data_IF_411384104718
#
_entry.id   IF_411384104718
#
_cell.length_a   1.000
_cell.length_b   1.000
_cell.length_c   1.000
_cell.angle_alpha   90.00
_cell.angle_beta   90.00
_cell.angle_gamma   90.00
#
_symmetry.space_group_name_H-M   'P 1'
#
loop_
_entity.id
_entity.type
_entity.pdbx_description
1 polymer ?
#
# COMPACT_ATOMS: atom_id res chain seq x y z
N UNK A 1 -10.37 -14.46 -5.75
CA UNK A 1 -10.00 -15.18 -6.52
C UNK A 1 -8.76 -15.96 -5.84
N UNK A 2 -8.01 -17.27 -6.47
CA UNK A 2 -7.33 -18.07 -5.82
C UNK A 2 -5.58 -16.99 -6.55
N UNK A 3 -4.92 -17.44 -5.36
CA UNK A 3 -3.63 -16.45 -5.64
C UNK A 3 -2.39 -17.67 -6.10
N UNK A 4 -3.09 -19.01 -5.87
CA UNK A 4 -1.91 -19.66 -6.77
C UNK A 4 -1.47 -19.51 -7.95
N UNK A 5 -0.15 -19.39 -8.50
CA UNK A 5 0.35 -19.14 -9.36
C UNK A 5 0.40 -17.71 -10.53
N UNK A 6 -0.39 -17.28 -9.99
CA UNK A 6 -0.56 -15.78 -10.58
C UNK A 6 0.29 -14.69 -10.01
N UNK A 7 0.00 -13.32 -11.05
CA UNK A 7 1.32 -12.53 -10.55
C UNK A 7 0.90 -11.43 -9.48
N UNK A 8 1.54 -10.73 -8.76
CA UNK A 8 1.03 -9.69 -7.86
C UNK A 8 2.43 -8.71 -8.22
N UNK A 9 1.95 -7.20 -8.19
CA UNK A 9 2.92 -6.02 -8.06
C UNK A 9 2.58 -5.79 -6.37
N UNK A 10 3.76 -5.68 -5.41
CA UNK A 10 4.01 -4.97 -4.44
C UNK A 10 4.91 -3.51 -4.08
N UNK A 11 4.30 -2.92 -4.04
CA UNK A 11 5.20 -1.45 -4.34
C UNK A 11 5.39 -1.16 -2.53
N UNK A 12 6.74 -0.67 -2.49
CA UNK A 12 7.12 -0.19 -1.64
C UNK A 12 7.58 -1.88 -0.66
N UNK A 13 7.87 -3.03 -1.62
CA UNK A 13 7.70 -4.09 -1.08
C UNK A 13 9.56 -4.13 -0.48
N UNK A 14 10.25 -3.68 -0.10
CA UNK A 14 11.45 -3.77 0.04
C UNK A 14 11.97 -4.03 1.94
N UNK A 15 10.65 -3.67 2.45
CA UNK A 15 10.17 -3.54 4.20
C UNK A 15 9.07 -3.60 3.92
N UNK A 16 9.02 -3.39 5.59
CA UNK A 16 7.53 -3.28 6.05
C UNK A 16 6.06 -3.88 6.17
N UNK A 17 5.32 -3.42 5.60
CA UNK A 17 3.70 -3.56 5.05
C UNK A 17 4.42 -4.60 3.62
N UNK A 18 4.80 -3.74 2.98
CA UNK A 18 4.83 -4.36 1.59
C UNK A 18 5.64 -5.55 1.61
N UNK A 19 6.67 -5.64 2.44
CA UNK A 19 7.62 -6.96 2.61
C UNK A 19 6.46 -8.14 3.18
N UNK A 20 5.85 -7.87 4.46
CA UNK A 20 4.93 -8.79 4.99
C UNK A 20 4.20 -9.49 4.00
N UNK A 21 3.41 -8.02 2.91
CA UNK A 21 2.36 -9.08 2.01
C UNK A 21 3.23 -9.20 1.20
N UNK A 22 4.22 -9.03 0.55
CA UNK A 22 5.16 -9.48 -0.69
C UNK A 22 5.31 -11.32 0.09
N UNK A 23 5.79 -12.04 1.23
CA UNK A 23 6.33 -13.07 1.74
C UNK A 23 5.03 -13.67 1.91
N UNK A 24 3.98 -13.13 2.23
CA UNK A 24 2.47 -13.94 2.52
C UNK A 24 2.11 -14.33 1.10
N UNK A 25 2.27 -13.07 0.37
CA UNK A 25 1.35 -13.52 -1.28
C UNK A 25 2.76 -14.94 -1.85
N UNK A 26 4.04 -14.54 -1.56
CA UNK A 26 4.80 -15.80 -2.40
C UNK A 26 4.26 -17.44 -1.27
N UNK A 27 4.30 -17.21 0.01
CA UNK A 27 3.70 -18.36 0.69
C UNK A 27 2.69 -19.02 0.35
N UNK A 28 1.75 -18.32 -0.18
CA UNK A 28 0.54 -18.54 -1.20
C UNK A 28 0.79 -19.12 -2.21
N UNK A 29 1.92 -19.22 -3.02
CA UNK A 29 1.83 -19.86 -4.42
C UNK A 29 2.25 -18.35 -4.98
N UNK A 30 2.17 -17.21 -5.02
CA UNK A 30 1.84 -15.97 -5.87
C UNK A 30 3.11 -16.07 -6.37
N UNK A 31 3.75 -15.77 -7.40
CA UNK A 31 4.48 -14.73 -8.37
C UNK A 31 4.16 -13.19 -8.17
N UNK A 32 5.83 -12.86 -7.41
CA UNK A 32 5.82 -11.76 -6.76
C UNK A 32 7.09 -10.80 -7.20
N UNK A 33 6.36 -9.79 -7.89
CA UNK A 33 7.35 -8.53 -8.31
C UNK A 33 7.15 -7.45 -7.42
N UNK A 34 8.36 -7.17 -6.90
CA UNK A 34 8.66 -6.49 -5.93
C UNK A 34 9.06 -4.70 -6.41
N UNK A 35 8.81 -3.69 -6.39
CA UNK A 35 8.47 -2.54 -6.82
C UNK A 35 9.17 -1.49 -5.59
N UNK A 36 10.26 -1.22 -5.73
CA UNK A 36 10.77 -0.65 -4.78
C UNK A 36 11.99 0.97 -5.21
N UNK A 37 12.12 2.02 -4.23
CA UNK A 37 13.88 2.72 -5.31
C UNK A 37 14.93 2.07 -4.02
N UNK A 38 14.83 1.07 -3.45
CA UNK A 38 16.21 0.59 -2.12
C UNK A 38 16.77 -0.77 -2.74
N UNK A 39 16.96 -0.64 -3.89
CA UNK A 39 17.40 -2.13 -4.41
C UNK A 39 17.60 -2.89 -3.88
N UNK A 40 18.73 -2.73 -2.97
CA UNK A 40 19.49 -3.60 -2.38
C UNK A 40 19.24 -4.54 -0.92
N UNK A 41 17.90 -3.87 -0.86
CA UNK A 41 16.62 -4.50 0.18
C UNK A 41 15.90 -4.74 -0.57
N UNK A 42 15.25 -4.21 -1.64
CA UNK A 42 14.46 -5.08 -2.44
C UNK A 42 14.74 -6.69 -3.46
N UNK A 43 16.13 -6.31 -3.94
CA UNK A 43 16.60 -6.90 -4.11
C UNK A 43 17.00 -8.94 -3.14
N UNK A 44 17.30 -9.24 -1.72
CA UNK A 44 17.43 -9.49 -0.83
C UNK A 44 15.93 -10.33 -0.70
N UNK A 45 14.76 -9.05 -0.99
CA UNK A 45 13.82 -10.18 -0.26
C UNK A 45 13.36 -10.75 -1.46
N UNK A 46 13.15 -10.42 -2.76
CA UNK A 46 12.61 -10.76 -3.71
C UNK A 46 13.52 -12.00 -3.99
N UNK A 47 14.65 -11.94 -4.00
CA UNK A 47 15.17 -13.14 -3.91
C UNK A 47 15.33 -14.36 -2.88
N UNK A 48 14.84 -13.61 -1.52
CA UNK A 48 14.60 -14.88 -0.23
C UNK A 48 13.33 -15.71 -0.10
N UNK A 49 11.79 -14.82 -1.25
CA UNK A 49 11.17 -15.54 -2.13
C UNK A 49 10.59 -15.88 -2.90
N UNK A 50 12.13 -15.97 -4.01
CA UNK A 50 11.68 -16.55 -5.22
C UNK A 50 11.05 -15.28 -6.12
N UNK A 51 10.93 -14.38 -5.98
CA UNK A 51 10.14 -13.28 -6.72
C UNK A 51 11.13 -12.56 -7.22
N UNK A 52 10.56 -11.59 -7.79
CA UNK A 52 11.41 -10.48 -8.83
C UNK A 52 11.56 -9.18 -8.46
N UNK A 53 12.37 -8.07 -8.53
CA UNK A 53 12.78 -6.93 -8.13
C UNK A 53 12.97 -5.95 -9.50
N UNK A 54 12.08 -4.80 -9.42
CA UNK A 54 12.34 -4.18 -10.14
C UNK A 54 12.31 -2.76 -9.42
N UNK A 55 13.54 -1.65 -10.17
CA UNK A 55 13.89 -0.48 -9.43
C UNK A 55 12.62 0.60 -9.99
N UNK A 56 11.75 1.09 -9.15
CA UNK A 56 10.68 2.16 -9.37
C UNK A 56 10.53 2.87 -7.98
N UNK A 57 10.67 4.39 -8.77
CA UNK A 57 9.78 5.38 -8.38
C UNK A 57 8.06 5.75 -8.94
N UNK A 58 7.50 5.35 -7.98
CA UNK A 58 5.83 5.08 -8.38
C UNK A 58 5.55 6.55 -8.82
N UNK A 59 5.86 7.51 -8.60
CA UNK A 59 5.45 8.70 -9.12
C UNK A 59 6.03 8.90 -10.99
N UNK A 60 7.32 7.79 -11.21
CA UNK A 60 7.45 8.27 -12.48
C UNK A 60 6.47 7.01 -13.49
N UNK A 61 6.15 7.28 -14.51
CA UNK A 61 5.10 6.89 -15.64
C UNK A 61 5.84 5.54 -16.15
N UNK A 62 7.31 5.95 -16.34
CA UNK A 62 8.10 5.03 -17.21
C UNK A 62 8.64 3.82 -16.24
N UNK A 63 8.87 4.07 -15.00
CA UNK A 63 9.20 3.23 -13.67
C UNK A 63 8.17 2.34 -14.05
N UNK A 64 6.29 2.98 -13.69
CA UNK A 64 5.74 2.00 -13.47
C UNK A 64 5.41 1.46 -14.36
N UNK A 65 5.84 1.69 -15.81
CA UNK A 65 5.11 0.72 -17.04
C UNK A 65 6.54 -0.27 -17.04
N UNK A 66 7.65 -0.90 -16.70
CA UNK A 66 8.40 -1.02 -16.60
C UNK A 66 7.97 -2.32 -15.43
N UNK A 67 7.58 -1.97 -14.13
CA UNK A 67 7.36 -2.66 -13.53
C UNK A 67 5.70 -3.91 -13.79
N UNK A 68 4.93 -3.12 -14.95
CA UNK A 68 4.16 -4.04 -14.99
C UNK A 68 4.21 -4.69 -16.07
N UNK A 69 5.24 -4.40 -17.30
CA UNK A 69 5.91 -5.07 -18.65
C UNK A 69 6.53 -6.58 -17.95
N UNK A 70 7.56 -6.09 -16.55
CA UNK A 70 8.20 -7.41 -16.07
C UNK A 70 7.25 -8.65 -15.42
N UNK A 71 6.29 -7.52 -14.47
CA UNK A 71 4.85 -8.25 -13.94
C UNK A 71 4.15 -9.42 -15.33
N UNK A 72 3.67 -8.80 -16.22
CA UNK A 72 3.14 -9.32 -17.23
C UNK A 72 4.03 -10.40 -18.30
N UNK A 73 5.18 -10.17 -18.07
CA UNK A 73 6.18 -11.29 -18.82
C UNK A 73 6.14 -12.35 -17.90
N UNK A 74 5.78 -12.58 -16.23
CA UNK A 74 5.38 -13.39 -15.62
C UNK A 74 4.74 -14.50 -15.70
N UNK A 75 3.25 -13.80 -16.18
CA UNK A 75 2.15 -14.58 -16.20
C UNK A 75 0.86 -13.97 -16.37
N UNK A 76 0.01 -14.43 -15.74
CA UNK A 76 -1.43 -13.36 -15.51
C UNK A 76 -1.23 -12.63 -14.40
N UNK A 77 -1.13 -11.10 -14.67
CA UNK A 77 -0.88 -9.99 -13.46
C UNK A 77 -2.16 -9.80 -12.84
N UNK A 78 -2.57 -10.32 -11.85
CA UNK A 78 -3.74 -10.93 -10.88
C UNK A 78 -3.71 -9.59 -9.88
N UNK A 79 -2.57 -8.86 -8.95
CA UNK A 79 -3.03 -8.10 -7.81
C UNK A 79 -2.08 -7.16 -7.75
N UNK A 80 -2.42 -6.00 -7.21
CA UNK A 80 -1.76 -4.68 -7.06
C UNK A 80 -1.67 -4.43 -5.56
N UNK A 81 -0.57 -4.45 -5.00
CA UNK A 81 -0.72 -3.96 -3.06
C UNK A 81 0.23 -2.40 -3.43
N UNK A 82 -0.16 -1.05 -3.61
CA UNK A 82 0.40 -0.08 -3.08
C UNK A 82 0.74 -0.18 -1.71
N UNK A 83 2.22 -0.12 -1.42
CA UNK A 83 2.56 0.04 0.23
C UNK A 83 3.51 1.15 0.21
N UNK A 84 4.21 1.52 -1.23
CA UNK A 84 5.03 2.87 -1.18
C UNK A 84 4.40 3.92 -0.85
N UNK A 85 5.66 5.07 0.04
CA UNK A 85 5.08 6.14 -0.08
C UNK A 85 5.80 6.70 1.27
N UNK A 86 5.92 7.61 1.24
CA UNK A 86 6.64 8.82 2.69
C UNK A 86 5.56 9.12 3.92
N UNK A 87 6.40 9.34 4.97
CA UNK A 87 5.21 10.23 6.26
C UNK A 87 6.01 11.29 6.52
N UNK A 88 6.25 12.85 6.10
CA UNK A 88 6.52 13.63 6.33
C UNK A 88 5.82 14.49 7.57
N UNK A 89 6.59 14.72 8.68
CA UNK A 89 5.76 15.68 9.32
C UNK A 89 6.43 16.95 9.68
N UNK A 90 5.60 18.21 9.30
CA UNK A 90 5.69 19.09 9.60
C UNK A 90 4.69 19.98 9.90
N UNK A 91 4.58 21.13 10.65
CA UNK A 91 3.54 22.08 10.88
C UNK A 91 2.55 22.94 10.14
N UNK A 92 1.96 23.19 10.00
CA UNK A 92 1.30 24.32 8.56
C UNK A 92 2.02 25.57 8.76
N UNK A 93 2.27 26.19 10.28
CA UNK A 93 3.15 26.91 10.91
C UNK A 93 4.27 26.33 11.84
N UNK A 94 5.63 26.32 11.71
CA UNK A 94 6.57 26.19 12.26
C UNK A 94 7.46 27.14 12.83
N UNK A 95 8.62 26.97 13.36
CA UNK A 95 9.53 27.94 14.47
C UNK A 95 10.46 28.44 12.89
N UNK A 96 10.17 27.93 12.31
CA UNK A 96 11.00 28.30 11.14
C UNK A 96 10.39 28.97 9.74
N UNK A 97 8.81 29.32 10.20
CA UNK A 97 8.22 29.82 9.36
C UNK A 97 6.50 28.81 8.73
N UNK A 98 6.23 28.81 7.10
CA UNK A 98 5.31 28.11 7.28
C UNK A 98 5.79 26.73 6.41
N UNK A 99 4.91 25.93 6.29
CA UNK A 99 5.18 24.63 5.77
C UNK A 99 5.87 24.43 4.69
N UNK A 100 7.14 24.08 4.14
CA UNK A 100 7.86 23.96 3.07
C UNK A 100 6.33 22.97 2.19
N UNK A 101 6.02 23.89 1.07
CA UNK A 101 5.64 23.91 -0.11
C UNK A 101 6.11 22.63 -1.08
N UNK A 102 7.47 22.93 -1.47
CA UNK A 102 8.09 21.10 -2.01
C UNK A 102 7.94 20.12 -1.01
N UNK A 103 8.30 20.08 0.48
CA UNK A 103 7.86 18.36 0.73
C UNK A 103 6.51 18.22 1.00
N UNK A 104 5.35 19.36 1.29
CA UNK A 104 3.87 19.33 0.95
C UNK A 104 3.71 18.22 -0.27
N UNK A 105 3.97 18.91 -1.72
CA UNK A 105 3.70 18.56 -2.79
C UNK A 105 5.00 16.90 -2.82
N UNK A 106 5.64 16.97 -2.66
CA UNK A 106 6.63 15.55 -2.21
C UNK A 106 5.78 14.50 -2.06
N UNK A 107 5.04 14.42 -0.88
CA UNK A 107 4.26 13.96 0.22
C UNK A 107 3.14 13.18 -1.04
N UNK A 108 2.65 14.31 -1.52
CA UNK A 108 1.41 14.06 -2.40
C UNK A 108 1.50 13.08 -3.48
N UNK A 109 2.77 13.92 -4.15
CA UNK A 109 3.35 13.03 -5.21
C UNK A 109 3.64 11.25 -5.29
N UNK A 110 4.22 11.05 -3.77
CA UNK A 110 4.65 10.14 -3.82
C UNK A 110 3.24 9.00 -3.34
N UNK A 111 2.65 9.12 -2.41
CA UNK A 111 1.87 8.79 -1.83
C UNK A 111 0.53 8.83 -2.74
N UNK A 112 0.14 9.83 -3.20
CA UNK A 112 -1.33 9.50 -4.08
C UNK A 112 -0.87 9.43 -5.55
N UNK A 113 -0.06 10.54 -6.00
CA UNK A 113 -0.36 10.32 -7.72
C UNK A 113 0.44 9.09 -7.82
N UNK A 114 1.68 8.74 -7.09
CA UNK A 114 2.43 7.14 -7.26
C UNK A 114 1.55 6.26 -7.30
N UNK A 115 0.56 6.17 -5.89
CA UNK A 115 -0.63 4.99 -6.24
C UNK A 115 -1.54 5.21 -6.85
N UNK A 116 -2.29 5.75 -7.82
CA UNK A 116 -3.23 5.89 -8.70
C UNK A 116 -2.30 5.82 -9.84
N UNK A 117 -0.87 6.43 -10.06
CA UNK A 117 0.13 5.85 -11.49
C UNK A 117 0.24 4.36 -11.52
N UNK A 118 0.11 3.72 -10.17
CA UNK A 118 0.04 2.47 -10.40
C UNK A 118 -1.19 1.74 -10.49
N UNK A 119 -2.06 2.06 -10.21
CA UNK A 119 -3.42 1.53 -10.24
C UNK A 119 -3.82 1.93 -11.66
N UNK A 120 -3.39 2.53 -11.94
CA UNK A 120 -3.84 3.07 -13.60
C UNK A 120 -3.09 1.98 -15.23
N UNK A 121 -1.86 1.90 -14.44
CA UNK A 121 -1.34 1.45 -15.33
C UNK A 121 -1.83 -0.51 -15.32
N UNK A 122 -1.67 -1.49 -13.99
CA UNK A 122 -2.30 -2.20 -13.65
C UNK A 122 -3.51 -2.39 -13.87
N UNK A 123 -4.51 -1.59 -14.13
CA UNK A 123 -5.82 -1.82 -14.45
C UNK A 123 -5.83 -2.01 -16.18
N UNK A 124 -5.14 -1.21 -16.83
CA UNK A 124 -5.01 -1.24 -18.44
C UNK A 124 -3.91 -2.87 -18.69
N UNK A 125 -3.52 -3.37 -17.91
CA UNK A 125 -3.40 -4.49 -18.17
C UNK A 125 -4.21 -5.51 -17.99
N UNK A 126 -4.76 -5.70 -16.38
CA UNK A 126 -5.39 -6.38 -15.96
C UNK A 126 -6.89 -6.21 -16.60
N UNK A 127 -7.16 -5.92 -17.77
CA UNK A 127 -8.35 -5.31 -18.04
C UNK A 127 -8.61 -6.23 -19.79
N UNK A 128 -6.99 -7.08 -20.25
CA UNK A 128 -6.81 -7.44 -20.97
C UNK A 128 -6.83 -8.98 -20.60
N UNK A 129 -6.66 -8.94 -19.14
CA UNK A 129 -6.96 -10.96 -18.71
C UNK A 129 -7.90 -11.55 -19.40
N UNK A 130 -7.89 -12.95 -19.50
CA UNK A 130 -9.00 -13.66 -19.67
C UNK A 130 -9.65 -13.59 -18.23
N UNK A 131 -11.18 -13.28 -18.02
CA UNK A 131 -11.83 -13.71 -16.97
C UNK A 131 -11.92 -15.00 -16.12
N UNK A 132 -11.22 -14.77 -14.77
CA UNK A 132 -11.90 -15.52 -13.83
C UNK A 132 -13.21 -16.30 -14.01
N UNK A 133 -13.75 -17.53 -13.38
CA UNK A 133 -14.61 -17.85 -13.47
C UNK A 133 -15.57 -17.05 -12.89
N UNK A 134 -15.50 -16.22 -11.62
CA UNK A 134 -16.10 -15.30 -10.87
C UNK A 134 -16.83 -13.77 -11.75
N UNK A 135 -16.06 -13.88 -13.13
CA UNK A 135 -15.74 -12.84 -13.78
C UNK A 135 -14.74 -11.73 -13.98
N UNK A 136 -13.65 -12.13 -12.59
CA UNK A 136 -12.60 -10.97 -11.89
C UNK A 136 -11.14 -11.52 -13.09
N UNK A 137 -11.04 -9.71 -13.16
CA UNK A 137 -9.76 -9.76 -13.90
C UNK A 137 -8.43 -9.50 -12.67
N UNK A 138 -9.04 -9.34 -11.87
CA UNK A 138 -7.96 -8.22 -10.90
C UNK A 138 -8.16 -7.45 -9.67
N UNK A 139 -7.53 -7.04 -8.75
CA UNK A 139 -7.63 -7.04 -7.42
C UNK A 139 -6.21 -5.92 -7.12
N UNK A 140 -6.59 -4.93 -6.58
CA UNK A 140 -5.60 -3.51 -6.58
C UNK A 140 -6.24 -3.12 -5.12
N UNK A 141 -5.42 -3.01 -4.11
CA UNK A 141 -5.33 -2.92 -2.41
C UNK A 141 -4.49 -1.39 -2.44
N UNK A 142 -4.83 -0.41 -2.10
CA UNK A 142 -3.96 1.06 -1.67
C UNK A 142 -3.80 0.77 -0.33
N UNK A 143 -2.55 1.59 -0.11
CA UNK A 143 -2.32 1.73 1.60
C UNK A 143 -2.47 3.44 2.11
N UNK A 144 -3.72 3.35 3.14
CA UNK A 144 -4.04 4.97 3.50
C UNK A 144 -3.52 4.95 4.49
N UNK A 145 -3.96 5.41 5.65
CA UNK A 145 -3.81 5.47 6.70
C UNK A 145 -5.06 6.37 7.86
N UNK A 146 -5.14 5.44 9.08
CA UNK A 146 -6.36 5.95 10.16
C UNK A 146 -5.47 7.83 10.23
N UNK A 147 -4.71 8.14 10.00
CA UNK A 147 -4.34 10.00 9.73
C UNK A 147 -5.13 10.25 8.52
N UNK A 148 -5.74 9.60 7.60
CA UNK A 148 -6.58 10.07 7.09
C UNK A 148 -7.75 10.65 7.20
N UNK A 149 -8.33 10.18 8.77
CA UNK A 149 -9.13 10.45 9.25
C UNK A 149 -9.25 11.25 10.77
N UNK A 150 -8.13 10.14 11.20
CA UNK A 150 -7.55 11.52 12.84
C UNK A 150 -6.22 11.83 12.63
N UNK A 151 -5.93 12.76 11.36
CA UNK A 151 -4.49 13.04 11.44
C UNK A 151 -3.78 13.96 12.55
N UNK A 152 -2.72 13.59 12.93
CA UNK A 152 -2.16 14.51 13.99
C UNK A 152 -1.52 15.82 13.25
N UNK A 153 -1.01 16.71 14.63
CA UNK A 153 -0.12 17.98 14.41
C UNK A 153 0.75 17.87 13.50
N UNK A 154 1.32 18.17 12.58
CA UNK A 154 2.04 18.36 11.57
C UNK A 154 2.02 17.24 10.27
N UNK A 155 1.11 16.52 10.17
CA UNK A 155 0.52 15.46 9.34
C UNK A 155 -0.25 16.36 8.11
N UNK A 156 -0.14 17.21 8.12
CA UNK A 156 -1.30 18.00 6.84
C UNK A 156 -0.86 17.52 5.57
N UNK A 157 0.32 17.14 5.36
CA UNK A 157 0.56 16.77 3.85
C UNK A 157 0.27 15.16 3.73
N UNK A 158 0.70 14.37 4.76
CA UNK A 158 0.71 13.18 4.82
C UNK A 158 -0.78 12.88 5.07
N UNK A 159 -1.88 13.58 5.86
CA UNK A 159 -3.06 13.32 5.70
C UNK A 159 -4.28 13.53 4.35
N UNK A 160 -3.82 14.33 3.77
CA UNK A 160 -3.94 15.23 2.50
C UNK A 160 -3.89 13.94 1.96
N UNK A 161 -2.68 13.26 1.56
CA UNK A 161 -2.09 12.43 0.54
C UNK A 161 -2.94 10.81 0.70
N UNK A 162 -3.32 10.62 1.77
CA UNK A 162 -3.53 9.37 2.36
C UNK A 162 -5.12 9.73 2.51
N UNK A 163 -6.33 11.43 2.58
CA UNK A 163 -7.02 11.11 2.24
C UNK A 163 -7.49 11.11 0.77
N UNK A 164 -6.72 11.69 0.01
CA UNK A 164 -6.88 11.81 -1.36
C UNK A 164 -7.35 9.80 -1.59
N UNK A 165 -6.29 9.09 -0.99
CA UNK A 165 -6.09 7.43 -1.38
C UNK A 165 -8.12 7.06 -1.32
N UNK A 166 -8.10 7.57 -0.03
CA UNK A 166 -9.86 7.31 0.68
C UNK A 166 -10.59 7.75 -0.57
N UNK A 167 -10.58 9.09 -0.92
CA UNK A 167 -11.53 9.64 -1.88
C UNK A 167 -11.59 8.81 -3.27
N UNK A 168 -10.38 8.15 -3.46
CA UNK A 168 -10.64 7.84 -5.06
C UNK A 168 -10.95 6.16 -4.98
N UNK A 169 -11.14 5.90 -3.87
CA UNK A 169 -10.81 4.11 -3.35
C UNK A 169 -12.71 4.03 -4.04
N UNK A 170 -13.78 4.17 -4.08
CA UNK A 170 -15.21 3.95 -4.47
C UNK A 170 -15.13 4.67 -6.12
N UNK A 171 -14.66 5.74 -6.50
CA UNK A 171 -14.90 6.04 -8.04
C UNK A 171 -13.94 5.10 -8.98
N UNK A 172 -12.60 4.17 -8.48
CA UNK A 172 -12.25 3.83 -8.95
C UNK A 172 -13.08 2.63 -9.31
N UNK A 173 -13.13 1.79 -7.93
CA UNK A 173 -13.81 0.34 -8.28
C UNK A 173 -15.31 0.33 -9.18
N UNK A 174 -15.63 1.59 -9.07
CA UNK A 174 -16.96 2.09 -10.10
C UNK A 174 -16.66 1.94 -11.52
N UNK A 175 -15.31 2.62 -11.97
CA UNK A 175 -14.89 3.19 -13.09
C UNK A 175 -14.12 1.58 -13.66
N UNK A 176 -14.10 0.62 -12.86
CA UNK A 176 -13.50 -0.49 -13.17
C UNK A 176 -14.59 -1.89 -13.16
N UNK A 177 -15.92 -1.75 -12.81
CA UNK A 177 -16.59 -2.88 -12.91
C UNK A 177 -17.14 -3.59 -13.32
N UNK A 178 -16.85 -2.80 -14.96
CA UNK A 178 -17.62 -3.69 -15.99
C UNK A 178 -15.75 -4.17 -16.30
N UNK A 179 -14.86 -3.98 -15.85
CA UNK A 179 -13.43 -4.59 -16.82
C UNK A 179 -13.56 -5.83 -15.59
N UNK A 180 -14.14 -5.84 -15.01
CA UNK A 180 -14.15 -7.39 -13.66
C UNK A 180 -13.04 -7.09 -12.97
N UNK A 181 -12.24 -5.59 -11.87
CA UNK A 181 -11.51 -5.10 -11.40
C UNK A 181 -11.39 -4.42 -9.65
N UNK A 182 -11.67 -5.20 -9.06
CA UNK A 182 -11.73 -4.64 -8.17
C UNK A 182 -10.55 -3.77 -7.28
N UNK A 183 -11.40 -2.56 -6.35
CA UNK A 183 -10.20 -1.61 -5.99
C UNK A 183 -10.45 -1.23 -4.59
N UNK A 184 -9.30 -1.80 -3.52
CA UNK A 184 -9.88 -1.75 -2.23
C UNK A 184 -8.51 -0.91 -1.27
N UNK A 185 -9.33 -0.62 -0.16
CA UNK A 185 -8.08 0.62 0.55
C UNK A 185 -8.21 -0.14 1.70
N UNK A 186 -6.95 -0.19 2.75
CA UNK A 186 -6.43 -0.31 4.00
C UNK A 186 -6.00 0.70 4.34
N UNK A 187 -6.67 1.15 5.50
CA UNK A 187 -6.16 2.23 6.74
C UNK A 187 -5.52 1.78 7.67
N UNK A 188 -4.35 1.60 7.71
CA UNK A 188 -3.71 0.68 8.98
C UNK A 188 -3.62 1.85 10.09
N UNK A 189 -3.65 1.40 11.42
CA UNK A 189 -3.57 2.23 12.63
C UNK A 189 -1.84 2.26 12.70
N UNK A 190 -1.36 1.75 13.86
CA UNK A 190 0.04 2.21 14.46
C UNK A 190 0.23 0.58 14.10
N UNK A 191 1.55 0.92 13.05
CA UNK A 191 2.27 -0.77 12.82
C UNK A 191 3.69 -0.47 13.07
N UNK A 192 4.26 -1.46 13.58
CA UNK A 192 6.02 -2.20 13.74
C UNK A 192 6.23 -1.99 12.26
N UNK A 193 7.07 -0.65 11.99
CA UNK A 193 8.00 -0.63 10.67
C UNK A 193 9.16 -0.26 11.00
N UNK A 194 10.16 -0.58 9.94
CA UNK A 194 11.33 0.45 10.17
C UNK A 194 11.28 2.19 10.57
N UNK A 195 10.17 2.70 10.05
CA UNK A 195 9.87 3.95 10.41
C UNK A 195 10.02 4.20 11.93
N UNK A 196 8.59 3.00 12.37
CA UNK A 196 8.51 3.56 13.77
C UNK A 196 10.05 2.99 14.62
N UNK A 197 10.35 1.66 14.51
CA UNK A 197 11.29 1.24 15.03
C UNK A 197 12.47 2.27 14.94
N UNK A 198 12.84 3.61 14.22
CA UNK A 198 13.84 4.22 14.85
C UNK A 198 13.29 5.44 15.36
N UNK A 199 12.52 5.76 16.37
CA UNK A 199 11.73 6.25 17.67
C UNK A 199 12.75 5.32 18.90
N UNK A 200 12.74 5.97 20.30
CA UNK A 200 13.20 5.28 21.40
C UNK A 200 12.23 4.20 21.43
N UNK A 201 12.35 3.11 22.25
CA UNK A 201 11.50 2.09 23.02
C UNK A 201 10.54 2.70 23.83
N UNK A 202 10.64 3.37 24.43
CA UNK A 202 9.97 3.74 25.70
C UNK A 202 8.60 5.21 24.61
N UNK A 203 8.49 5.52 23.12
CA UNK A 203 7.98 5.42 22.29
C UNK A 203 7.09 4.90 21.58
N UNK A 204 8.07 3.90 21.64
CA UNK A 204 7.26 2.70 21.12
C UNK A 204 6.17 1.77 21.98
N UNK A 205 6.38 2.38 23.22
CA UNK A 205 5.71 1.86 23.69
C UNK A 205 4.11 1.89 24.69
N UNK A 206 4.52 3.32 24.51
CA UNK A 206 3.26 4.07 24.47
C UNK A 206 2.39 4.07 23.49
N UNK A 207 2.48 4.34 22.18
CA UNK A 207 2.28 3.95 21.40
C UNK A 207 1.34 2.81 21.04
N UNK A 208 2.57 1.53 21.75
CA UNK A 208 1.53 0.18 22.00
C UNK A 208 0.30 0.59 22.62
N UNK A 209 0.78 0.90 23.52
CA UNK A 209 -0.38 1.15 25.03
C UNK A 209 -2.06 1.71 24.33
N UNK A 210 -1.85 2.73 23.80
CA UNK A 210 -2.26 3.79 23.31
C UNK A 210 -3.72 2.79 22.16
N UNK A 211 -3.30 1.23 21.40
CA UNK A 211 -3.82 0.61 20.81
C UNK A 211 -5.31 0.03 21.92
N UNK A 212 -6.57 0.37 21.73
CA UNK A 212 -7.27 -0.36 22.39
C UNK A 212 -7.32 -1.69 22.57
N UNK A 213 -7.56 -2.83 21.50
CA UNK A 213 -7.04 -3.78 21.45
C UNK A 213 -7.30 -4.83 20.13
N UNK A 214 -6.08 -5.54 19.42
CA UNK A 214 -5.06 -5.98 20.73
C UNK A 214 -4.16 -4.95 21.10
N UNK A 215 -3.80 -4.85 22.52
CA UNK A 215 -3.59 -3.70 22.82
C UNK A 215 -1.40 -4.16 22.91
N UNK A 216 -1.03 -3.78 21.48
CA UNK A 216 -0.39 -3.91 20.65
C UNK A 216 0.36 -2.96 19.40
N UNK A 217 1.16 -2.96 18.77
CA UNK A 217 1.41 -2.62 17.31
C UNK A 217 1.29 -3.54 16.54
N UNK A 218 0.49 -3.35 15.73
CA UNK A 218 0.13 -3.85 14.35
C UNK A 218 1.62 -4.41 13.97
N UNK A 219 1.50 -5.72 13.07
CA UNK A 219 2.59 -6.09 12.47
C UNK A 219 2.30 -6.21 10.55
N UNK A 220 3.76 -6.40 9.66
CA UNK A 220 3.30 -6.47 8.85
C UNK A 220 2.17 -7.53 8.53
N UNK A 221 2.32 -8.94 8.76
CA UNK A 221 2.02 -9.81 9.08
C UNK A 221 -0.17 -9.46 9.36
N UNK A 222 -0.23 -8.62 10.25
CA UNK A 222 -1.48 -8.18 10.29
C UNK A 222 -2.25 -8.08 9.09
N UNK A 223 -1.28 -7.29 8.53
CA UNK A 223 -1.54 -6.18 7.13
C UNK A 223 -2.02 -7.47 6.40
N UNK A 224 -0.48 -8.68 5.78
CA UNK A 224 -1.28 -9.15 4.91
C UNK A 224 -2.27 -9.91 4.90
N UNK A 225 -2.71 -10.58 6.05
CA UNK A 225 -4.02 -11.11 6.63
C UNK A 225 -4.94 -10.47 5.90
N UNK A 226 -5.06 -9.04 6.00
CA UNK A 226 -6.19 -8.53 5.51
C UNK A 226 -5.98 -8.43 4.19
N UNK A 227 -4.89 -8.09 3.36
CA UNK A 227 -4.80 -8.15 2.04
C UNK A 227 -4.84 -9.49 0.91
N UNK A 228 -4.74 -10.61 1.99
CA UNK A 228 -4.80 -11.60 1.17
C UNK A 228 -6.53 -11.87 1.48
N UNK A 229 -7.09 -11.85 2.34
CA UNK A 229 -8.43 -12.04 2.75
C UNK A 229 -9.07 -11.13 1.49
N UNK A 230 -8.81 -9.73 1.36
CA UNK A 230 -9.45 -9.35 0.22
C UNK A 230 -9.56 -9.62 -0.81
N UNK A 231 -7.89 -10.20 -1.02
CA UNK A 231 -7.72 -10.57 -2.88
C UNK A 231 -8.75 -11.94 -3.06
N UNK A 232 -9.43 -13.02 -1.84
CA UNK A 232 -9.57 -14.35 -1.80
C UNK A 232 -11.18 -13.89 -1.28
N UNK A 233 -12.10 -13.02 -0.83
CA UNK A 233 -13.28 -12.09 -1.06
C UNK A 233 -13.87 -11.40 -2.28
N UNK A 234 -14.20 -12.05 -2.98
CA UNK A 234 -15.08 -12.03 -4.38
C UNK A 234 -15.89 -10.21 -3.81
N UNK A 235 -16.63 -10.39 -2.77
CA UNK A 235 -17.71 -9.66 -2.55
C UNK A 235 -17.00 -7.98 -1.87
N UNK A 236 -15.42 -8.31 -1.26
CA UNK A 236 -15.24 -6.98 -1.12
C UNK A 236 -14.73 -5.70 -2.15
N UNK A 237 -15.11 -4.58 -2.52
CA UNK A 237 -15.47 -3.70 -3.75
C UNK A 237 -15.41 -2.43 -3.36
N UNK A 238 -14.45 -1.75 -3.13
CA UNK A 238 -14.60 -0.35 -3.45
C UNK A 238 -14.99 0.77 -2.10
N UNK A 239 -13.87 -0.32 -1.07
CA UNK A 239 -14.29 0.12 0.87
C UNK A 239 -12.91 0.13 1.11
N UNK A 240 -12.98 1.20 2.31
CA UNK A 240 -11.77 1.56 2.83
C UNK A 240 -12.01 0.42 3.95
N UNK A 241 -11.25 -0.47 4.65
CA UNK A 241 -11.37 -0.95 6.03
C UNK A 241 -10.33 -0.51 6.94
N UNK A 242 -10.17 0.32 8.17
CA UNK A 242 -9.70 0.40 9.19
C UNK A 242 -8.87 -0.59 10.01
N UNK A 243 -7.75 -1.07 9.54
CA UNK A 243 -6.86 -2.15 10.46
C UNK A 243 -6.30 -1.41 11.88
N UNK A 244 -6.71 -0.92 12.66
CA UNK A 244 -6.17 -0.37 13.46
C UNK A 244 -6.24 -0.73 14.92
N UNK A 245 -7.05 -1.74 15.03
CA UNK A 245 -7.34 -2.47 16.86
C UNK A 245 -7.75 -1.16 17.73
N UNK A 246 -9.17 -0.32 17.34
CA UNK A 246 -10.39 0.54 17.47
C UNK A 246 -9.72 1.77 17.88
N UNK A 247 -7.93 1.77 17.65
CA UNK A 247 -7.32 3.14 18.25
C UNK A 247 -8.38 4.74 17.42
N UNK A 248 -8.25 5.63 18.02
CA UNK A 248 -8.26 7.60 17.70
C UNK A 248 -7.05 7.92 17.74
N UNK A 249 -6.38 8.46 16.94
CA UNK A 249 -5.07 9.18 17.01
C UNK A 249 -5.54 10.55 17.42
N UNK A 250 -4.99 10.76 19.16
CA UNK A 250 -5.40 12.37 19.74
C UNK A 250 -4.70 12.76 19.14
N UNK A 251 -4.45 14.18 19.12
CA UNK A 251 -3.72 15.47 18.30
C UNK A 251 -2.37 15.77 18.26
N UNK A 252 -1.80 14.99 19.65
CA UNK A 252 -0.49 14.47 19.93
C UNK A 252 -0.26 13.34 20.49
#
# INVERSE_FOLDING_TARGET
MDIAGKVFIVTGGASGLGEGTARMLSSKGAKVVIADMQADKGTAVATSIGGEFVKCDVSSEEDGQAVVTRACSLGKLMGLVNCAGIAPAEKTVGKSGPHALALFSKCITVNLIGSFNMIRLCADAMSRNEPEATGERGVMISTASIAAFDGQIGQAAYSASKGGIVGMTLPIARDLARNGIRNMTIAPGIFGTPMLFSFPQEVQDALAAGVPFPSRLGTPDDYAKLAVHIFENDMLNGEVIRLDGAIRLAPR
#
